data_IF_504933140311
#
_entry.id   IF_504933140311
#
_cell.length_a   1.000
_cell.length_b   1.000
_cell.length_c   1.000
_cell.angle_alpha   90.00
_cell.angle_beta   90.00
_cell.angle_gamma   90.00
#
_symmetry.space_group_name_H-M   'P 1'
#
loop_
_entity.id
_entity.type
_entity.pdbx_description
1 polymer ?
#
# COMPACT_ATOMS: atom_id res chain seq x y z
N UNK A 1 -7.88 28.64 -12.00
CA UNK A 1 -7.09 28.77 -12.43
C UNK A 1 -5.52 28.72 -11.56
N UNK A 2 -5.58 29.43 -10.74
CA UNK A 2 -4.34 29.56 -9.92
C UNK A 2 -4.38 28.12 -8.80
N UNK A 3 -5.37 27.83 -8.56
CA UNK A 3 -4.37 26.59 -7.59
C UNK A 3 -4.61 25.52 -7.97
N UNK A 4 -5.01 24.99 -9.28
CA UNK A 4 -4.71 23.64 -10.31
C UNK A 4 -2.97 23.64 -10.66
N UNK A 5 -2.55 25.27 -11.11
CA UNK A 5 -1.42 25.63 -10.78
C UNK A 5 -0.45 25.20 -10.12
N UNK A 6 -1.17 25.61 -8.74
CA UNK A 6 -0.16 25.29 -7.26
C UNK A 6 0.24 24.25 -7.04
N UNK A 7 -1.03 23.42 -7.49
CA UNK A 7 -1.27 21.99 -6.52
C UNK A 7 -0.33 21.48 -7.69
N UNK A 8 -0.38 21.39 -8.93
CA UNK A 8 0.97 20.97 -9.98
C UNK A 8 2.28 21.02 -9.62
N UNK A 9 2.64 22.30 -9.38
CA UNK A 9 3.81 22.84 -8.83
C UNK A 9 4.52 22.47 -7.71
N UNK A 10 3.46 22.10 -6.70
CA UNK A 10 4.04 21.39 -5.47
C UNK A 10 4.05 20.05 -5.22
N UNK A 11 3.46 19.18 -6.69
CA UNK A 11 3.82 17.62 -6.47
C UNK A 11 5.29 17.67 -7.57
N UNK A 12 5.14 18.54 -8.40
CA UNK A 12 6.34 18.59 -9.22
C UNK A 12 7.63 19.08 -8.28
N UNK A 13 7.64 19.55 -7.20
CA UNK A 13 8.76 19.84 -6.02
C UNK A 13 8.79 18.67 -4.83
N UNK A 14 7.70 17.83 -4.58
CA UNK A 14 7.79 16.72 -4.26
C UNK A 14 8.58 15.54 -5.13
N UNK A 15 8.35 15.57 -6.40
CA UNK A 15 9.23 14.60 -6.74
C UNK A 15 10.75 14.86 -7.31
N UNK A 16 10.97 16.48 -7.11
CA UNK A 16 12.34 16.61 -6.91
C UNK A 16 12.82 16.32 -5.52
N UNK A 17 12.24 17.10 -4.64
CA UNK A 17 12.67 16.57 -3.07
C UNK A 17 12.99 15.41 -2.83
N UNK A 18 12.17 14.37 -3.88
CA UNK A 18 12.39 12.81 -3.02
C UNK A 18 13.72 12.26 -4.13
N UNK A 19 13.90 12.38 -5.23
CA UNK A 19 15.13 12.63 -5.80
C UNK A 19 16.77 13.06 -5.23
N UNK A 20 16.38 14.05 -4.64
CA UNK A 20 17.54 14.78 -3.92
C UNK A 20 17.65 13.70 -2.60
N UNK A 21 16.61 13.49 -2.21
CA UNK A 21 16.64 12.34 -0.75
C UNK A 21 17.22 11.16 -1.24
N UNK A 22 17.12 10.45 -2.78
CA UNK A 22 17.48 9.18 -3.09
C UNK A 22 19.03 9.48 -3.38
N UNK A 23 19.13 10.74 -4.14
CA UNK A 23 20.57 10.77 -4.17
C UNK A 23 21.60 11.03 -3.24
N UNK A 24 20.94 11.14 -2.43
CA UNK A 24 21.51 11.44 -0.28
C UNK A 24 22.02 9.95 0.03
N UNK A 25 20.85 9.44 0.08
CA UNK A 25 20.54 7.96 0.72
C UNK A 25 21.63 7.11 0.25
N UNK A 26 21.24 7.19 -1.69
CA UNK A 26 22.67 5.85 -2.25
C UNK A 26 24.16 6.96 -1.93
N UNK A 27 24.18 7.93 -2.06
CA UNK A 27 26.03 8.20 -1.72
C UNK A 27 26.20 7.44 -0.18
N UNK A 28 25.16 7.68 0.79
CA UNK A 28 25.66 7.63 2.16
C UNK A 28 25.51 6.02 1.90
N UNK A 29 24.34 5.29 1.53
CA UNK A 29 24.45 3.62 1.44
C UNK A 29 26.07 3.06 0.58
N UNK A 30 26.69 4.04 -0.80
CA UNK A 30 27.78 3.27 -0.84
C UNK A 30 29.05 3.65 -0.59
N UNK A 31 28.71 4.79 0.32
CA UNK A 31 30.11 5.17 1.90
C UNK A 31 29.66 4.07 2.72
N UNK A 32 28.77 3.97 3.13
CA UNK A 32 28.39 1.94 4.04
C UNK A 32 28.67 1.05 3.27
N UNK A 33 28.55 0.84 1.89
CA UNK A 33 29.41 -0.74 1.55
C UNK A 33 30.52 -0.74 1.55
N UNK A 34 31.39 0.69 1.45
CA UNK A 34 32.68 0.62 1.65
C UNK A 34 33.49 0.61 2.55
N UNK A 35 32.79 0.71 3.59
CA UNK A 35 33.02 1.25 5.18
C UNK A 35 32.61 0.06 5.91
N UNK A 36 31.56 -0.80 6.35
CA UNK A 36 30.97 -1.58 7.15
C UNK A 36 30.73 -2.91 6.02
N UNK A 37 31.68 -3.71 6.64
CA UNK A 37 31.30 -5.30 5.86
C UNK A 37 29.80 -5.60 5.94
N UNK A 38 29.18 -5.58 6.92
CA UNK A 38 27.98 -5.68 7.45
C UNK A 38 26.79 -5.03 6.22
N UNK A 39 26.94 -3.93 5.98
CA UNK A 39 26.44 -3.28 4.91
C UNK A 39 26.55 -3.98 3.76
N UNK A 40 27.80 -4.38 3.11
CA UNK A 40 28.25 -4.81 1.90
C UNK A 40 27.64 -6.12 1.60
N UNK A 41 27.69 -7.49 2.64
CA UNK A 41 26.85 -8.46 2.57
C UNK A 41 25.60 -8.33 2.78
N UNK A 42 25.14 -7.71 3.38
CA UNK A 42 23.11 -7.93 3.68
C UNK A 42 22.97 -7.49 2.27
N UNK A 43 23.81 -6.61 1.58
CA UNK A 43 23.25 -5.64 0.23
C UNK A 43 23.50 -6.35 -0.82
N UNK A 44 24.76 -6.23 -0.92
CA UNK A 44 25.56 -6.76 -2.04
C UNK A 44 25.48 -8.37 -2.13
N UNK A 45 25.73 -8.59 -1.44
CA UNK A 45 26.42 -10.39 -0.68
C UNK A 45 27.59 -10.27 -1.28
N UNK A 46 28.16 -11.72 -2.69
CA UNK A 46 29.20 -11.64 -3.42
C UNK A 46 29.83 -10.95 -4.39
N UNK A 47 28.55 -9.83 -5.01
CA UNK A 47 28.70 -9.01 -5.63
C UNK A 47 29.77 -7.97 -5.75
N UNK A 48 30.89 -7.85 -6.74
CA UNK A 48 32.10 -6.82 -7.12
C UNK A 48 31.34 -5.36 -6.46
N UNK A 49 31.99 -4.99 -5.31
CA UNK A 49 31.72 -3.83 -4.63
C UNK A 49 32.27 -2.43 -5.75
N UNK A 50 33.29 -2.67 -6.67
CA UNK A 50 34.01 -1.65 -7.12
C UNK A 50 33.27 -1.63 -8.60
N UNK A 51 33.12 -2.82 -9.07
CA UNK A 51 32.72 -3.16 -10.33
C UNK A 51 31.09 -2.15 -10.58
N UNK A 52 29.99 -2.76 -9.22
CA UNK A 52 28.81 -2.25 -9.15
C UNK A 52 29.01 -0.98 -9.01
N UNK A 53 29.70 -0.31 -8.18
CA UNK A 53 29.84 1.06 -7.53
C UNK A 53 29.71 2.05 -8.99
N UNK A 54 30.86 1.61 -9.77
CA UNK A 54 31.54 2.21 -11.24
C UNK A 54 30.16 2.14 -12.27
N UNK A 55 28.92 1.29 -12.21
CA UNK A 55 27.71 1.78 -12.80
C UNK A 55 26.88 2.19 -11.94
N UNK A 56 26.79 2.34 -10.78
CA UNK A 56 25.81 2.76 -10.27
C UNK A 56 25.50 4.09 -9.76
N UNK A 57 26.81 4.25 -9.20
CA UNK A 57 27.04 5.94 -8.53
C UNK A 57 26.39 6.60 -9.77
N UNK A 58 27.08 6.46 -10.90
CA UNK A 58 26.60 7.70 -12.14
C UNK A 58 25.33 7.58 -12.80
N UNK A 59 24.51 6.29 -12.67
CA UNK A 59 23.19 5.81 -13.13
C UNK A 59 22.04 6.32 -12.05
N UNK A 60 22.21 6.01 -10.86
CA UNK A 60 21.51 5.76 -9.74
C UNK A 60 21.97 7.46 -8.74
N UNK A 61 23.19 7.84 -7.72
CA UNK A 61 23.09 8.40 -7.06
C UNK A 61 23.24 9.85 -8.16
N UNK A 62 23.92 9.70 -8.49
CA UNK A 62 24.45 11.18 -10.06
C UNK A 62 23.16 11.57 -10.65
N UNK A 63 22.85 10.89 -11.18
CA UNK A 63 21.42 10.59 -11.65
C UNK A 63 20.23 11.18 -11.22
N UNK A 64 20.23 10.61 -9.77
CA UNK A 64 18.98 11.46 -9.19
C UNK A 64 19.24 12.86 -8.48
N UNK A 65 20.76 12.74 -7.99
CA UNK A 65 21.01 14.78 -7.66
C UNK A 65 21.34 15.18 -9.08
N UNK A 66 20.69 14.84 -10.59
CA UNK A 66 20.63 15.83 -11.30
C UNK A 66 19.01 15.75 -11.46
N UNK A 67 18.40 14.70 -11.38
CA UNK A 67 17.09 14.47 -11.55
C UNK A 67 16.01 15.83 -10.14
N UNK A 68 16.82 15.82 -9.12
CA UNK A 68 16.14 16.98 -8.04
C UNK A 68 16.31 18.45 -8.75
N UNK A 69 16.74 18.29 -9.98
CA UNK A 69 16.99 19.89 -10.60
C UNK A 69 16.01 19.77 -11.50
N UNK A 70 15.67 20.77 -12.61
CA UNK A 70 15.42 20.90 -13.79
C UNK A 70 15.32 20.40 -14.45
N UNK A 71 16.66 19.26 -14.82
CA UNK A 71 16.88 18.52 -15.80
C UNK A 71 15.89 17.23 -15.93
N UNK A 72 14.94 16.97 -16.73
CA UNK A 72 13.90 16.12 -16.81
C UNK A 72 14.74 14.84 -17.57
N UNK A 73 15.44 14.49 -18.43
CA UNK A 73 16.17 13.47 -18.66
C UNK A 73 16.86 12.45 -17.78
N UNK A 74 17.53 13.41 -16.50
CA UNK A 74 17.67 12.72 -15.72
C UNK A 74 16.74 12.03 -14.85
N UNK A 75 15.61 12.08 -14.52
CA UNK A 75 14.46 11.57 -14.00
C UNK A 75 14.35 10.17 -15.12
N UNK A 76 14.50 9.79 -16.15
CA UNK A 76 14.22 9.07 -16.51
C UNK A 76 15.07 8.06 -16.79
N UNK A 77 16.57 8.58 -16.88
CA UNK A 77 17.81 7.51 -16.69
C UNK A 77 17.83 6.86 -15.21
N UNK A 78 17.88 8.04 -13.80
CA UNK A 78 17.52 7.40 -12.33
C UNK A 78 16.20 6.11 -12.09
N UNK A 79 14.55 6.92 -12.93
CA UNK A 79 13.98 5.41 -12.83
C UNK A 79 14.23 4.41 -13.47
N UNK A 80 14.87 4.77 -14.93
CA UNK A 80 14.95 3.60 -15.74
C UNK A 80 15.64 2.43 -14.85
N UNK A 81 17.03 3.06 -14.43
CA UNK A 81 18.12 2.20 -13.86
C UNK A 81 17.60 1.67 -12.63
N UNK A 82 17.18 2.31 -11.65
CA UNK A 82 16.60 2.13 -10.30
C UNK A 82 15.58 0.98 -10.49
N UNK A 83 14.83 0.78 -11.66
CA UNK A 83 13.78 -0.57 -11.99
C UNK A 83 14.88 -1.64 -12.52
N UNK A 84 15.69 -1.40 -13.38
CA UNK A 84 16.53 -2.31 -13.73
C UNK A 84 17.56 -2.89 -12.84
N UNK A 85 17.84 -2.18 -11.97
CA UNK A 85 19.27 -3.12 -10.50
C UNK A 85 17.63 -3.53 -9.50
N UNK A 86 16.77 -2.57 -9.50
CA UNK A 86 15.63 -3.72 -9.01
C UNK A 86 14.91 -4.63 -9.25
N UNK A 87 15.22 -5.06 -10.51
CA UNK A 87 14.43 -6.69 -10.91
C UNK A 87 16.11 -7.28 -10.71
N UNK A 88 17.18 -6.59 -11.42
CA UNK A 88 18.92 -7.90 -10.98
C UNK A 88 18.65 -8.02 -9.98
N UNK A 89 18.58 -7.42 -8.87
CA UNK A 89 18.98 -7.57 -7.47
C UNK A 89 17.71 -8.72 -6.64
N UNK A 90 16.49 -8.16 -7.22
CA UNK A 90 15.18 -9.60 -7.05
C UNK A 90 15.56 -10.98 -7.75
N UNK A 91 16.02 -10.95 -8.54
CA UNK A 91 16.94 -12.01 -9.62
C UNK A 91 17.87 -12.59 -8.63
N UNK A 92 19.01 -11.83 -8.46
CA UNK A 92 20.04 -12.40 -8.20
C UNK A 92 19.58 -12.83 -6.57
N UNK A 93 18.99 -12.16 -5.55
CA UNK A 93 18.59 -12.66 -4.15
C UNK A 93 17.94 -14.23 -4.22
N UNK A 94 16.72 -14.00 -5.14
CA UNK A 94 16.26 -15.38 -5.29
C UNK A 94 17.29 -16.11 -5.89
N UNK A 95 17.74 -16.30 -6.74
CA UNK A 95 18.99 -17.17 -6.93
C UNK A 95 20.03 -17.55 -6.21
N UNK A 96 20.43 -16.62 -5.53
CA UNK A 96 21.29 -16.91 -5.35
C UNK A 96 21.29 -16.79 -3.06
N UNK A 97 20.42 -16.11 -2.87
CA UNK A 97 20.34 -16.16 -1.67
C UNK A 97 21.20 -15.49 -0.96
N UNK A 98 21.33 -14.13 -1.65
CA UNK A 98 22.21 -13.49 -0.86
C UNK A 98 21.30 -11.55 -0.62
N UNK A 99 22.29 -10.79 -0.72
CA UNK A 99 21.88 -9.43 -0.87
C UNK A 99 20.19 -9.36 -1.00
N UNK A 100 19.67 -9.90 -0.24
CA UNK A 100 18.14 -9.60 0.16
C UNK A 100 17.54 -8.52 0.89
N UNK A 101 18.66 -7.76 1.11
CA UNK A 101 18.38 -6.19 2.12
C UNK A 101 18.44 -5.35 0.81
N UNK A 102 19.42 -5.40 -0.32
CA UNK A 102 19.72 -4.88 -1.27
C UNK A 102 18.56 -5.05 -2.57
N UNK A 103 17.86 -6.12 -2.20
CA UNK A 103 16.84 -6.28 -3.13
C UNK A 103 15.83 -5.41 -2.51
N UNK A 104 15.03 -5.18 -1.45
CA UNK A 104 14.23 -4.61 -0.78
C UNK A 104 14.61 -3.27 -1.01
N UNK A 105 15.88 -2.78 -0.30
CA UNK A 105 15.93 -1.43 -0.45
C UNK A 105 15.88 -0.70 -2.08
N UNK A 106 15.94 -1.59 -2.97
CA UNK A 106 15.95 -1.11 -4.05
C UNK A 106 14.08 -1.32 -4.77
N UNK A 107 13.52 -2.08 -4.50
CA UNK A 107 12.12 -2.06 -4.11
C UNK A 107 11.54 -0.66 -4.07
N UNK A 108 11.42 -0.62 -2.73
CA UNK A 108 11.89 0.86 -2.08
C UNK A 108 12.00 1.97 -2.88
N UNK A 109 12.99 1.98 -3.63
CA UNK A 109 13.77 3.01 -4.38
C UNK A 109 13.04 2.86 -5.15
N UNK A 110 12.92 2.08 -5.91
CA UNK A 110 11.97 2.20 -7.28
C UNK A 110 10.37 2.71 -7.83
N UNK A 111 9.90 1.92 -6.63
CA UNK A 111 8.25 2.49 -5.98
C UNK A 111 8.21 3.83 -6.01
N UNK A 112 9.34 4.42 -5.28
CA UNK A 112 9.64 5.90 -5.40
C UNK A 112 9.86 6.94 -6.12
N UNK A 113 10.59 6.42 -7.16
CA UNK A 113 11.55 6.52 -8.16
C UNK A 113 10.09 7.18 -9.26
N UNK A 114 9.20 5.82 -9.36
CA UNK A 114 8.37 5.65 -9.95
C UNK A 114 7.14 6.72 -9.86
N UNK A 115 6.80 6.68 -8.94
CA UNK A 115 5.75 8.27 -8.40
C UNK A 115 6.85 9.45 -8.39
N UNK A 116 7.90 9.75 -8.08
CA UNK A 116 8.11 10.70 -8.46
C UNK A 116 8.56 11.04 -9.67
N UNK A 117 9.04 10.40 -10.64
CA UNK A 117 8.80 10.55 -12.38
C UNK A 117 7.34 10.99 -12.82
N UNK A 118 6.12 10.37 -11.91
CA UNK A 118 5.09 10.55 -12.64
C UNK A 118 4.80 11.84 -11.59
N UNK A 119 5.16 12.26 -10.32
CA UNK A 119 4.95 13.43 -10.27
C UNK A 119 5.24 14.95 -10.94
N UNK A 120 6.70 15.00 -11.15
CA UNK A 120 7.58 15.52 -11.74
C UNK A 120 6.81 15.46 -13.50
N UNK A 121 6.41 14.74 -14.22
CA UNK A 121 5.80 14.76 -15.04
C UNK A 121 4.07 15.44 -15.16
N UNK A 122 3.40 15.12 -14.61
CA UNK A 122 2.24 15.21 -14.45
C UNK A 122 1.33 15.74 -13.15
N UNK A 123 2.73 16.56 -12.48
CA UNK A 123 2.35 17.75 -11.41
C UNK A 123 1.28 16.80 -10.20
N UNK A 124 0.80 15.35 -10.67
CA UNK A 124 -0.08 14.57 -9.88
C UNK A 124 0.55 12.91 -9.79
N UNK A 125 0.11 12.12 -8.86
CA UNK A 125 -0.12 10.75 -9.12
C UNK A 125 -1.78 10.47 -9.74
N UNK A 126 -1.73 9.61 -10.95
CA UNK A 126 -2.80 9.11 -11.63
C UNK A 126 -3.66 8.21 -10.79
N UNK A 127 -4.39 8.86 -9.83
CA UNK A 127 -4.99 7.55 -8.80
C UNK A 127 -6.51 7.49 -9.55
N UNK A 128 -6.76 8.04 -10.31
CA UNK A 128 -8.14 8.01 -11.66
C UNK A 128 -7.72 6.63 -12.14
N UNK A 129 -7.12 5.97 -12.32
CA UNK A 129 -6.37 5.06 -13.16
C UNK A 129 -6.51 3.61 -12.34
N UNK A 130 -6.80 4.08 -10.94
CA UNK A 130 -7.37 2.66 -10.24
C UNK A 130 -8.76 2.20 -10.16
N UNK A 131 -9.42 2.82 -11.04
CA UNK A 131 -11.21 2.84 -11.16
C UNK A 131 -11.12 2.06 -12.34
N UNK A 132 -9.94 1.72 -13.30
CA UNK A 132 -10.11 1.39 -14.45
C UNK A 132 -10.44 -0.53 -14.46
N UNK A 133 -11.60 -0.85 -15.03
CA UNK A 133 -11.38 -1.95 -15.24
C UNK A 133 -12.12 -2.62 -14.40
N UNK A 134 -12.22 -3.94 -13.63
CA UNK A 134 -13.10 -4.61 -13.19
C UNK A 134 -12.82 -3.97 -11.11
N UNK A 135 -12.18 -2.61 -10.97
CA UNK A 135 -12.46 -2.23 -10.32
C UNK A 135 -13.53 -0.48 -10.17
N UNK A 136 -13.54 -0.54 -11.85
CA UNK A 136 -14.96 0.48 -11.76
C UNK A 136 -16.01 0.42 -10.91
N UNK A 137 -16.41 1.85 -10.68
CA UNK A 137 -17.80 1.84 -9.79
C UNK A 137 -18.69 1.58 -10.88
N UNK A 138 -19.74 0.53 -10.74
CA UNK A 138 -20.70 0.14 -11.56
C UNK A 138 -22.16 -0.01 -10.27
N UNK A 139 -23.20 0.46 -10.90
CA UNK A 139 -24.35 0.37 -10.13
C UNK A 139 -24.75 -1.07 -10.23
N UNK A 140 -25.42 -2.23 -9.14
CA UNK A 140 -25.43 -2.95 -9.24
C UNK A 140 -26.96 -3.22 -10.21
N UNK A 141 -26.85 -4.38 -11.48
CA UNK A 141 -27.84 -4.89 -12.29
C UNK A 141 -28.61 -5.35 -11.57
N UNK A 142 -29.86 -5.33 -11.96
CA UNK A 142 -31.02 -5.76 -11.81
C UNK A 142 -30.72 -7.79 -12.12
N UNK A 143 -31.06 -8.49 -10.94
CA UNK A 143 -30.58 -9.81 -11.00
C UNK A 143 -31.26 -10.70 -9.96
N UNK A 144 -31.56 -11.97 -10.20
CA UNK A 144 -32.37 -12.51 -8.69
C UNK A 144 -31.49 -12.51 -7.39
N UNK A 145 -31.69 -12.28 -6.07
CA UNK A 145 -31.31 -12.34 -4.94
C UNK A 145 -29.91 -13.63 -4.76
N UNK A 146 -30.69 -14.78 -5.05
CA UNK A 146 -29.29 -15.61 -4.96
C UNK A 146 -28.18 -15.90 -6.10
N UNK A 147 -28.26 -15.36 -7.11
CA UNK A 147 -27.78 -15.06 -8.03
C UNK A 147 -26.31 -13.93 -7.69
N UNK A 148 -26.49 -12.64 -7.07
CA UNK A 148 -26.55 -11.63 -6.76
C UNK A 148 -25.37 -12.26 -4.97
N UNK A 149 -26.31 -12.85 -4.14
CA UNK A 149 -25.28 -13.69 -3.35
C UNK A 149 -23.82 -14.54 -3.83
N UNK A 150 -24.78 -15.23 -4.54
CA UNK A 150 -23.59 -16.61 -4.99
C UNK A 150 -22.45 -15.66 -6.01
N UNK A 151 -22.56 -14.98 -6.78
CA UNK A 151 -21.52 -14.12 -7.84
C UNK A 151 -20.82 -13.42 -6.07
N UNK A 152 -21.29 -12.24 -5.58
CA UNK A 152 -20.58 -11.81 -4.37
C UNK A 152 -19.96 -12.46 -3.38
N UNK A 153 -20.46 -13.82 -3.34
CA UNK A 153 -19.72 -14.60 -2.46
C UNK A 153 -18.64 -15.57 -2.80
N UNK A 154 -18.82 -15.94 -4.27
CA UNK A 154 -17.19 -16.01 -4.59
C UNK A 154 -16.54 -14.80 -5.19
N UNK A 155 -16.59 -13.61 -5.47
CA UNK A 155 -16.26 -12.57 -5.38
C UNK A 155 -15.26 -12.56 -4.33
N UNK A 156 -15.69 -12.46 -2.82
CA UNK A 156 -15.22 -12.44 -1.41
C UNK A 156 -14.42 -13.43 -1.50
N UNK A 157 -14.09 -14.78 -1.49
CA UNK A 157 -13.85 -15.97 -1.73
C UNK A 157 -12.57 -15.88 -2.23
N UNK A 158 -12.54 -15.40 -3.84
CA UNK A 158 -11.69 -15.31 -4.27
C UNK A 158 -10.44 -13.87 -4.20
N UNK A 159 -11.24 -12.67 -3.73
CA UNK A 159 -10.61 -11.74 -2.85
C UNK A 159 -9.98 -11.60 -1.85
N UNK A 160 -10.40 -12.30 -1.23
CA UNK A 160 -10.08 -12.60 0.26
C UNK A 160 -9.01 -13.51 0.52
N UNK A 161 -9.14 -14.71 -0.40
CA UNK A 161 -8.17 -16.24 -0.55
C UNK A 161 -6.82 -15.55 -1.33
N UNK A 162 -7.00 -15.12 -2.69
CA UNK A 162 -5.53 -14.25 -3.00
C UNK A 162 -5.02 -12.86 -1.46
N UNK A 163 -5.70 -11.59 -1.48
CA UNK A 163 -5.51 -10.93 -0.93
C UNK A 163 -5.12 -11.38 0.96
N UNK A 164 -5.12 -12.15 1.57
CA UNK A 164 -5.00 -12.97 2.46
C UNK A 164 -4.48 -14.33 2.63
N UNK A 165 -4.86 -14.83 1.60
CA UNK A 165 -3.84 -16.33 1.43
C UNK A 165 -2.56 -16.31 0.30
N UNK A 166 -2.78 -16.29 -0.67
CA UNK A 166 -2.00 -16.39 -1.87
C UNK A 166 -0.93 -15.59 -1.56
N UNK A 167 -1.16 -13.94 -1.83
CA UNK A 167 -0.52 -13.15 -1.68
C UNK A 167 0.81 -12.76 -0.46
N UNK A 168 0.03 -13.01 0.71
CA UNK A 168 0.81 -13.48 2.22
C UNK A 168 1.94 -14.38 1.77
N UNK A 169 1.40 -15.65 1.28
CA UNK A 169 2.61 -16.98 1.09
C UNK A 169 3.49 -16.72 0.41
N UNK A 170 3.28 -16.31 -0.89
CA UNK A 170 4.22 -15.41 -1.78
C UNK A 170 5.29 -14.44 -1.28
N UNK A 171 4.56 -13.75 -0.14
CA UNK A 171 5.87 -12.64 0.54
C UNK A 171 6.64 -13.02 1.40
N UNK A 172 5.93 -14.23 2.65
CA UNK A 172 6.58 -14.76 2.97
C UNK A 172 7.52 -15.77 2.91
N UNK A 173 7.43 -16.51 1.82
CA UNK A 173 8.34 -17.22 0.62
C UNK A 173 9.59 -16.78 0.43
N UNK A 174 9.46 -15.47 -0.20
CA UNK A 174 10.27 -14.19 -0.81
C UNK A 174 11.32 -14.00 0.51
N UNK A 175 10.46 -13.32 1.98
CA UNK A 175 11.31 -13.06 3.05
C UNK A 175 12.16 -14.21 3.26
N UNK A 176 11.27 -15.63 3.46
CA UNK A 176 12.38 -16.00 3.36
C UNK A 176 13.49 -16.80 2.97
N UNK A 177 13.17 -16.50 1.40
CA UNK A 177 14.45 -16.76 0.59
C UNK A 177 15.21 -16.23 0.35
N UNK A 178 15.00 -14.95 0.84
CA UNK A 178 16.13 -13.77 0.55
C UNK A 178 16.59 -12.96 1.83
N UNK A 179 15.85 -14.46 2.69
CA UNK A 179 16.99 -14.17 4.30
C UNK A 179 17.11 -12.85 4.99
N UNK A 180 16.21 -11.99 5.15
CA UNK A 180 15.79 -10.75 5.42
C UNK A 180 14.09 -11.34 6.55
N UNK A 181 13.95 -12.17 7.17
CA UNK A 181 13.30 -12.84 8.42
C UNK A 181 13.73 -12.49 9.63
N UNK A 182 12.86 -11.98 10.45
CA UNK A 182 13.84 -11.15 11.60
C UNK A 182 13.31 -12.70 12.34
N UNK A 183 14.26 -13.39 13.28
CA UNK A 183 14.56 -14.32 13.90
C UNK A 183 14.16 -13.61 15.05
N UNK A 184 12.65 -14.19 15.63
CA UNK A 184 12.18 -13.59 17.01
C UNK A 184 12.54 -15.16 17.68
N UNK A 185 12.71 -15.13 19.18
CA UNK A 185 12.93 -15.76 20.01
C UNK A 185 11.39 -16.88 20.04
N UNK A 186 11.66 -17.89 20.33
CA UNK A 186 10.64 -18.89 20.13
C UNK A 186 8.93 -18.73 20.89
N UNK A 187 9.37 -17.87 22.46
CA UNK A 187 8.34 -17.48 23.18
C UNK A 187 7.67 -16.29 22.89
N UNK A 188 8.27 -15.45 22.53
CA UNK A 188 7.85 -13.81 21.63
C UNK A 188 7.10 -14.49 20.04
N UNK A 189 7.89 -15.33 19.60
CA UNK A 189 7.10 -16.03 18.00
C UNK A 189 6.04 -16.60 18.05
N UNK A 190 5.83 -17.30 19.45
CA UNK A 190 4.04 -17.70 19.70
C UNK A 190 3.47 -16.87 20.24
N UNK A 191 3.47 -15.73 21.56
CA UNK A 191 2.85 -14.56 21.32
C UNK A 191 2.70 -13.73 20.40
N UNK A 192 3.45 -13.50 19.56
CA UNK A 192 2.96 -12.64 17.89
C UNK A 192 2.33 -13.65 16.84
N UNK A 193 2.22 -14.86 17.37
CA UNK A 193 0.73 -15.67 15.96
C UNK A 193 0.00 -15.55 17.27
N UNK A 194 -0.28 -16.07 18.72
CA UNK A 194 -1.93 -16.04 19.22
C UNK A 194 -2.03 -14.35 19.31
N UNK A 195 -1.38 -13.52 18.87
CA UNK A 195 -1.91 -11.92 19.10
C UNK A 195 -2.68 -11.99 17.59
N UNK A 196 -2.00 -12.37 16.68
CA UNK A 196 -2.11 -12.52 15.23
C UNK A 196 -3.60 -13.26 15.28
N UNK A 197 -4.03 -14.17 15.83
CA UNK A 197 -4.80 -15.22 15.59
C UNK A 197 -6.10 -14.18 15.96
N UNK A 198 -5.99 -13.73 17.75
CA UNK A 198 -7.07 -13.04 18.20
C UNK A 198 -7.49 -11.57 17.40
N UNK A 199 -6.41 -10.65 16.70
CA UNK A 199 -6.45 -9.73 15.73
C UNK A 199 -7.23 -9.98 14.66
N UNK A 200 -7.13 -11.43 13.91
CA UNK A 200 -7.63 -12.30 13.00
C UNK A 200 -9.10 -12.20 13.17
N UNK A 201 -9.64 -13.13 14.29
CA UNK A 201 -10.75 -12.88 14.82
C UNK A 201 -11.83 -11.59 15.15
N UNK A 202 -11.26 -10.81 16.08
CA UNK A 202 -11.92 -9.36 16.00
C UNK A 202 -11.99 -8.71 14.77
N UNK A 203 -10.79 -8.66 13.60
CA UNK A 203 -11.43 -7.84 12.84
C UNK A 203 -12.31 -8.90 11.61
N UNK A 204 -12.37 -10.06 11.87
CA UNK A 204 -13.49 -10.77 11.22
C UNK A 204 -14.68 -10.55 11.59
N UNK A 205 -14.78 -10.40 12.97
CA UNK A 205 -16.31 -9.95 13.53
C UNK A 205 -16.28 -8.50 12.65
N UNK A 206 -15.41 -8.26 12.95
CA UNK A 206 -15.98 -6.46 12.87
C UNK A 206 -16.65 -6.42 11.22
N UNK A 207 -15.44 -6.84 10.25
CA UNK A 207 -15.95 -7.20 8.88
C UNK A 207 -17.81 -7.51 8.44
N UNK A 208 -17.43 -9.19 9.31
CA UNK A 208 -18.95 -9.56 8.87
C UNK A 208 -20.21 -8.72 9.57
N UNK A 209 -19.61 -7.92 10.67
CA UNK A 209 -21.09 -6.54 11.43
C UNK A 209 -21.26 -5.94 10.51
N UNK A 210 -19.75 -5.26 9.49
CA UNK A 210 -20.06 -3.96 8.36
C UNK A 210 -20.79 -4.26 7.22
N UNK A 211 -20.67 -6.01 7.04
CA UNK A 211 -21.19 -6.90 5.54
C UNK A 211 -23.08 -6.69 6.19
N UNK A 212 -23.31 -7.15 7.50
CA UNK A 212 -24.36 -7.23 7.95
C UNK A 212 -24.72 -6.06 7.80
N UNK A 213 -24.53 -5.20 8.36
CA UNK A 213 -25.00 -3.33 8.17
C UNK A 213 -25.24 -3.26 7.40
N UNK A 214 -24.20 -3.43 6.14
CA UNK A 214 -24.39 -2.91 4.48
C UNK A 214 -25.94 -3.98 3.50
N UNK A 215 -25.69 -5.15 4.34
CA UNK A 215 -26.35 -5.53 3.66
C UNK A 215 -28.23 -5.92 4.22
N UNK A 216 -28.35 -5.20 5.14
CA UNK A 216 -29.87 -5.21 5.91
C UNK A 216 -30.12 -4.26 5.65
N UNK A 217 -29.60 -2.70 5.51
CA UNK A 217 -29.76 -1.35 6.05
C UNK A 217 -29.67 -0.74 4.66
N UNK A 218 -28.73 -1.16 3.82
CA UNK A 218 -28.24 -0.24 2.52
C UNK A 218 -28.74 -0.83 1.15
N UNK A 219 -29.76 -1.88 0.88
CA UNK A 219 -30.39 -2.38 -0.23
C UNK A 219 -29.16 -2.77 -1.25
N UNK A 220 -28.12 -3.08 -0.88
CA UNK A 220 -26.67 -3.29 -1.83
C UNK A 220 -25.58 -3.98 -0.94
N UNK A 221 -24.48 -4.35 -1.09
CA UNK A 221 -23.11 -5.36 -0.56
C UNK A 221 -22.32 -4.10 -0.71
N UNK A 222 -21.31 -4.26 0.16
CA UNK A 222 -19.78 -4.10 0.23
C UNK A 222 -19.02 -4.17 -1.07
N UNK A 223 -19.35 -4.38 -2.02
CA UNK A 223 -18.20 -4.52 -3.61
C UNK A 223 -18.53 -3.75 -3.67
N UNK A 224 -17.72 -2.71 -4.80
CA UNK A 224 -17.86 -1.70 -6.66
C UNK A 224 -18.92 -2.37 -7.05
N UNK A 225 -18.87 -3.14 -7.43
CA UNK A 225 -20.03 -4.08 -8.20
C UNK A 225 -21.33 -3.95 -7.74
N UNK A 226 -21.51 -3.87 -6.71
CA UNK A 226 -23.02 -3.68 -6.56
C UNK A 226 -23.36 -3.07 -4.86
N UNK A 227 -22.77 -1.38 -5.11
CA UNK A 227 -23.15 -0.32 -4.33
C UNK A 227 -24.18 -0.40 -3.55
N UNK A 228 -24.57 -0.20 -2.42
CA UNK A 228 -25.67 0.31 -1.55
C UNK A 228 -26.56 1.94 -1.77
N UNK A 229 -27.73 1.54 -2.13
CA UNK A 229 -28.41 2.45 -2.49
C UNK A 229 -28.89 3.43 -1.64
N UNK A 230 -28.83 3.05 -0.26
CA UNK A 230 -28.80 3.89 0.66
C UNK A 230 -27.43 4.29 1.63
N UNK A 231 -27.19 5.53 2.41
CA UNK A 231 -26.22 5.95 3.10
C UNK A 231 -26.64 4.68 4.72
N UNK A 232 -25.47 4.32 4.77
CA UNK A 232 -25.44 3.41 5.85
C UNK A 232 -24.26 4.12 7.09
N UNK A 233 -25.63 4.42 8.22
CA UNK A 233 -25.29 5.50 9.35
C UNK A 233 -25.18 4.22 10.37
N UNK A 234 -25.30 3.40 10.75
CA UNK A 234 -25.43 2.25 11.76
C UNK A 234 -24.81 0.70 11.67
N UNK A 235 -25.02 0.41 12.98
CA UNK A 235 -23.82 -0.33 13.30
C UNK A 235 -22.58 -0.18 13.23
N UNK A 236 -21.64 -0.54 12.73
CA UNK A 236 -20.64 -0.31 12.78
C UNK A 236 -20.00 1.15 12.16
N UNK A 237 -20.74 1.23 11.30
CA UNK A 237 -20.53 2.94 10.64
C UNK A 237 -21.15 3.85 11.65
N UNK A 238 -21.61 3.78 12.68
CA UNK A 238 -21.53 4.37 13.80
C UNK A 238 -20.03 5.06 14.18
N UNK A 239 -19.34 4.23 14.44
CA UNK A 239 -18.11 4.66 15.41
C UNK A 239 -17.06 4.68 14.16
N UNK A 240 -17.04 4.20 12.71
CA UNK A 240 -15.87 4.82 11.88
C UNK A 240 -16.82 4.51 10.89
N UNK A 241 -16.17 5.84 9.58
CA UNK A 241 -17.40 5.85 8.31
C UNK A 241 -16.73 4.31 7.33
N UNK A 242 -15.62 3.93 7.38
CA UNK A 242 -15.07 2.76 6.58
C UNK A 242 -14.65 1.69 7.49
N UNK A 243 -15.29 0.76 8.12
CA UNK A 243 -14.99 -0.18 9.27
C UNK A 243 -15.00 -1.64 8.35
N UNK A 244 -15.23 -1.69 7.07
CA UNK A 244 -14.51 -2.48 6.20
C UNK A 244 -13.07 -2.38 5.81
N UNK A 245 -13.08 -1.50 5.62
CA UNK A 245 -11.27 -0.86 5.62
C UNK A 245 -10.14 -1.42 6.39
N UNK A 246 -10.62 -0.97 7.71
CA UNK A 246 -10.34 -1.34 9.35
C UNK A 246 -10.14 -2.53 9.41
N UNK A 247 -11.73 -3.19 9.11
CA UNK A 247 -11.58 -4.85 8.94
C UNK A 247 -10.20 -5.62 8.39
N UNK A 248 -10.32 -5.09 6.91
CA UNK A 248 -9.23 -5.72 5.97
C UNK A 248 -7.83 -5.99 6.00
N UNK A 249 -7.82 -4.10 6.71
CA UNK A 249 -5.86 -3.72 6.87
C UNK A 249 -5.86 -4.90 8.49
N UNK A 250 -6.45 -4.91 9.03
CA UNK A 250 -6.42 -5.71 10.39
C UNK A 250 -5.87 -7.14 10.24
N UNK A 251 -7.35 -7.75 9.50
CA UNK A 251 -6.71 -9.12 8.87
C UNK A 251 -5.45 -9.29 7.97
N UNK A 252 -4.97 -8.29 7.19
CA UNK A 252 -4.11 -8.33 6.45
C UNK A 252 -2.74 -8.63 7.87
N UNK A 253 -2.45 -7.37 8.56
CA UNK A 253 -1.27 -7.54 9.69
C UNK A 253 -1.56 -8.43 10.86
N UNK A 254 -2.96 -8.78 10.59
CA UNK A 254 -2.91 -10.19 11.69
C UNK A 254 -2.48 -11.53 10.66
N UNK A 255 -2.66 -11.97 9.59
CA UNK A 255 -1.79 -12.39 8.86
C UNK A 255 -0.45 -12.30 9.11
N UNK A 256 -0.05 -11.56 9.13
CA UNK A 256 1.59 -11.33 8.43
C UNK A 256 2.28 -11.56 10.45
N UNK A 257 1.53 -11.33 11.23
CA UNK A 257 1.79 -11.93 12.52
C UNK A 257 2.24 -13.21 13.17
N UNK A 258 0.55 -14.00 12.35
CA UNK A 258 0.06 -15.33 12.39
C UNK A 258 1.16 -16.11 11.66
N UNK A 259 2.10 -15.14 10.61
CA UNK A 259 2.83 -16.11 9.93
C UNK A 259 4.35 -15.36 10.02
N UNK A 260 4.84 -14.53 11.53
CA UNK A 260 5.89 -13.99 12.04
C UNK A 260 6.51 -13.13 10.56
N UNK A 261 6.09 -12.96 9.70
CA UNK A 261 6.67 -12.49 8.38
C UNK A 261 6.57 -10.80 8.68
N UNK A 262 7.07 -9.96 8.84
CA UNK A 262 7.24 -8.36 8.97
C UNK A 262 6.78 -7.73 7.57
N UNK A 263 7.13 -8.33 6.54
CA UNK A 263 6.84 -7.69 4.84
C UNK A 263 5.66 -8.21 4.95
N UNK A 264 5.00 -9.01 4.99
CA UNK A 264 3.37 -9.12 4.98
C UNK A 264 2.21 -8.24 6.00
N UNK A 265 2.98 -7.90 7.02
CA UNK A 265 2.59 -6.50 7.83
C UNK A 265 2.77 -5.36 7.10
N UNK A 266 4.21 -4.91 6.55
CA UNK A 266 4.48 -4.04 5.52
C UNK A 266 3.57 -4.00 4.45
N UNK A 267 3.26 -5.08 4.14
CA UNK A 267 2.27 -4.91 2.30
C UNK A 267 0.96 -4.29 3.16
N UNK A 268 0.16 -5.07 4.34
CA UNK A 268 -0.91 -4.58 4.98
C UNK A 268 -0.80 -2.96 4.90
N UNK A 269 0.17 -2.43 5.74
CA UNK A 269 -0.33 -1.37 6.11
C UNK A 269 0.38 -0.15 4.92
N UNK A 270 0.70 -0.41 3.81
CA UNK A 270 1.06 -0.30 2.73
C UNK A 270 -0.21 0.09 1.43
N UNK A 271 -0.96 -1.12 1.49
CA UNK A 271 -2.66 -1.46 1.32
C UNK A 271 -3.08 -0.33 1.85
N UNK A 272 -2.86 -0.42 3.08
CA UNK A 272 -3.39 1.22 4.16
C UNK A 272 -3.63 1.91 3.74
N UNK A 273 -2.10 3.00 3.56
CA UNK A 273 -1.83 3.99 2.52
C UNK A 273 -2.21 4.07 1.01
N UNK A 274 -2.10 3.44 0.06
CA UNK A 274 -2.90 3.60 -1.20
C UNK A 274 -4.37 3.41 -0.60
N UNK A 275 -5.06 2.63 0.03
CA UNK A 275 -6.48 2.72 0.37
C UNK A 275 -6.42 4.42 1.06
N UNK A 276 -6.47 5.04 2.00
CA UNK A 276 -6.28 5.87 2.81
C UNK A 276 -6.26 7.32 1.15
N UNK A 277 -5.20 7.40 0.87
CA UNK A 277 -4.97 8.54 -0.28
C UNK A 277 -4.99 8.35 -1.52
N UNK A 278 -5.38 7.12 -1.87
CA UNK A 278 -5.75 7.00 -3.36
C UNK A 278 -7.68 6.50 -3.11
N UNK A 279 -8.04 5.57 -2.77
CA UNK A 279 -9.23 5.23 -2.88
C UNK A 279 -10.03 5.81 -1.80
N UNK A 280 -10.42 6.01 -0.73
CA UNK A 280 -11.06 6.86 0.31
C UNK A 280 -11.06 7.96 -0.55
N UNK A 281 -10.30 9.01 -0.88
CA UNK A 281 -11.17 10.31 -1.61
C UNK A 281 -11.78 10.05 -2.81
N UNK A 282 -11.62 8.93 -3.24
CA UNK A 282 -12.59 8.66 -4.57
C UNK A 282 -14.05 8.44 -4.06
N UNK A 283 -13.89 6.99 -3.26
CA UNK A 283 -15.02 6.75 -2.66
C UNK A 283 -16.11 8.07 -1.87
N UNK A 284 -15.08 9.17 -1.16
CA UNK A 284 -15.97 10.08 -0.33
C UNK A 284 -16.47 10.99 -1.44
N UNK A 285 -15.63 11.04 -2.68
CA UNK A 285 -16.56 11.86 -3.80
C UNK A 285 -17.82 11.38 -4.00
N UNK A 286 -17.77 9.66 -4.16
CA UNK A 286 -19.00 9.40 -5.19
C UNK A 286 -20.27 9.49 -4.13
N UNK A 287 -19.69 9.38 -2.68
CA UNK A 287 -20.79 9.21 -1.64
C UNK A 287 -21.53 11.00 -1.45
N UNK A 288 -20.17 11.82 -1.56
CA UNK A 288 -20.79 13.43 -1.52
C UNK A 288 -22.05 13.64 -3.18
N UNK A 289 -21.43 12.83 -4.17
CA UNK A 289 -21.80 13.44 -5.16
C UNK A 289 -23.33 12.45 -5.00
N UNK A 290 -23.59 11.21 -4.70
CA UNK A 290 -24.73 10.36 -4.43
C UNK A 290 -25.83 11.08 -3.13
N UNK A 291 -25.44 11.43 -2.50
CA UNK A 291 -25.93 11.55 -1.01
C UNK A 291 -26.03 13.06 -0.53
N UNK A 292 -24.94 13.96 -1.43
CA UNK A 292 -25.13 15.38 -0.87
C UNK A 292 -25.24 15.48 0.75
N UNK A 293 -25.93 16.95 1.21
CA UNK A 293 -25.85 17.18 2.67
C UNK A 293 -25.82 16.02 3.89
N UNK A 294 -26.42 14.95 3.38
CA UNK A 294 -26.86 14.02 4.10
C UNK A 294 -25.29 12.86 4.51
N UNK A 295 -24.31 13.30 3.25
CA UNK A 295 -23.31 12.64 3.90
C UNK A 295 -22.35 13.14 4.37
N UNK A 296 -22.33 14.71 4.27
CA UNK A 296 -21.60 15.48 4.71
C UNK A 296 -21.85 15.68 6.67
N UNK A 297 -23.00 15.74 6.59
CA UNK A 297 -23.42 15.80 7.98
C UNK A 297 -23.33 14.43 8.93
N UNK A 298 -23.04 13.61 8.11
CA UNK A 298 -22.00 12.14 8.95
C UNK A 298 -20.74 12.38 8.70
N UNK A 299 -20.16 12.06 7.50
CA UNK A 299 -18.78 13.20 7.59
C UNK A 299 -18.16 13.93 8.86
N UNK A 300 -19.00 14.70 9.29
CA UNK A 300 -18.52 15.85 10.47
C UNK A 300 -18.85 15.45 11.84
N UNK A 301 -19.21 14.33 12.14
CA UNK A 301 -19.73 13.21 12.65
C UNK A 301 -18.66 11.96 13.01
N UNK A 302 -18.53 11.47 12.16
CA UNK A 302 -17.87 10.23 12.44
C UNK A 302 -16.57 10.61 11.30
N UNK A 303 -15.91 9.74 12.08
CA UNK A 303 -14.31 9.66 11.78
C UNK A 303 -13.69 8.53 10.85
N UNK A 304 -12.69 8.79 9.78
CA UNK A 304 -12.19 7.48 9.34
C UNK A 304 -12.10 6.49 9.96
N UNK A 305 -11.09 6.70 10.59
CA UNK A 305 -10.31 5.38 11.57
C UNK A 305 -10.71 5.15 12.76
N UNK A 306 -10.58 6.46 13.40
CA UNK A 306 -10.28 6.14 14.91
C UNK A 306 -11.74 6.78 15.17
N UNK A 307 -13.00 6.29 16.37
CA UNK A 307 -13.94 6.69 16.83
C UNK A 307 -13.75 8.05 17.07
N UNK A 308 -14.52 8.83 17.45
CA UNK A 308 -14.49 10.23 18.10
C UNK A 308 -15.34 9.83 18.98
N UNK A 309 -14.97 10.44 20.45
CA UNK A 309 -15.39 10.68 21.81
C UNK A 309 -17.14 11.02 21.44
N UNK A 310 -17.89 10.42 22.30
CA UNK A 310 -19.55 11.45 21.40
C UNK A 310 -19.18 13.06 22.46
N UNK A 311 -19.38 14.07 21.73
CA UNK A 311 -19.85 15.97 21.83
C UNK A 311 -20.03 15.38 23.68
N UNK A 312 -19.74 15.72 24.53
CA UNK A 312 -20.65 16.16 25.51
C UNK A 312 -21.67 17.60 25.55
N UNK A 313 -22.58 16.83 24.75
CA UNK A 313 -23.45 18.14 25.11
C UNK A 313 -23.45 19.09 26.74
N UNK A 314 -22.73 19.88 26.84
CA UNK A 314 -23.62 20.63 28.28
C UNK A 314 -24.42 21.11 27.84
#
# INVERSE_FOLDING_TARGET
>A
MTLLLALKHRGRTLGRAYFAVQAVAGALWWVGVFTLPQVREATLGGLDPVLTAALDIPLFVVASGVAATAFRPAVWVATVWTACVTVAMMLYATITQEAGWGALAMMAAAAGSVAAALLIQTGRLPTELVLFGPFAFHLARPASAARNAARTGLQIVVFWGLALGVVPVIIATVEQRWKVSLVLPEGWANGVRIAGVALFLAASALGLWSAASMSTKGEGTPLPSAMPRALVVSGPYRLVRNPMAVAGISQGVAVGLMMNSWLVVVYALSGSLVWNWVIRPLEEADLAERFGPAFEEYRARVACWIPRRPARNN
#
